data_IF_998545807336
#
_entry.id   IF_998545807336
#
_cell.length_a   1.000
_cell.length_b   1.000
_cell.length_c   1.000
_cell.angle_alpha   90.00
_cell.angle_beta   90.00
_cell.angle_gamma   90.00
#
_symmetry.space_group_name_H-M   'P 1'
#
loop_
_entity.id
_entity.type
_entity.pdbx_description
1 polymer ?
#
# COMPACT_ATOMS: atom_id res chain seq x y z
N UNK A 1 -23.56 9.87 -30.95
CA UNK A 1 -21.84 9.68 -30.63
C UNK A 1 -21.33 10.88 -30.03
N UNK A 2 -21.75 11.25 -28.95
CA UNK A 2 -21.58 12.22 -28.38
C UNK A 2 -20.22 12.94 -27.97
N UNK A 3 -19.35 13.47 -28.35
CA UNK A 3 -17.93 13.84 -28.08
C UNK A 3 -18.35 15.06 -27.11
N UNK A 4 -17.43 14.18 -25.57
CA UNK A 4 -17.62 15.55 -24.56
C UNK A 4 -16.06 16.30 -24.95
N UNK A 5 -16.04 17.70 -24.90
CA UNK A 5 -15.24 18.03 -25.17
C UNK A 5 -14.30 18.50 -23.25
N UNK A 6 -13.73 17.88 -23.36
CA UNK A 6 -12.92 17.94 -21.95
C UNK A 6 -12.14 19.78 -22.32
N UNK A 7 -12.40 20.55 -22.04
CA UNK A 7 -11.69 21.93 -21.39
C UNK A 7 -11.54 21.96 -19.81
N UNK A 8 -10.28 21.19 -19.87
CA UNK A 8 -9.12 21.20 -18.82
C UNK A 8 -9.03 23.12 -18.41
N UNK A 9 -9.35 23.80 -17.63
CA UNK A 9 -8.95 25.00 -17.24
C UNK A 9 -7.10 25.68 -17.33
N UNK A 10 -7.07 25.95 -18.01
CA UNK A 10 -5.33 27.00 -18.33
C UNK A 10 -5.14 27.64 -16.68
N UNK A 11 -4.49 27.27 -15.99
CA UNK A 11 -3.48 28.26 -15.20
C UNK A 11 -3.59 29.73 -15.38
N UNK A 12 -4.57 30.68 -15.65
CA UNK A 12 -3.61 32.21 -15.85
C UNK A 12 -2.43 32.65 -14.86
N UNK A 13 -1.54 32.96 -14.77
CA UNK A 13 -1.21 34.15 -14.30
C UNK A 13 -1.60 35.35 -14.04
N UNK A 14 -2.49 35.68 -13.23
CA UNK A 14 -2.51 37.62 -13.10
C UNK A 14 -2.29 37.46 -11.68
N UNK A 15 -1.46 38.48 -11.19
CA UNK A 15 -0.80 38.84 -9.43
C UNK A 15 -1.96 39.80 -8.91
N UNK A 16 -2.61 39.68 -8.57
CA UNK A 16 -3.43 40.38 -7.90
C UNK A 16 -3.00 40.17 -6.84
N UNK A 17 -2.47 40.55 -5.93
CA UNK A 17 -2.17 40.23 -4.13
C UNK A 17 -3.20 41.25 -3.71
N UNK A 18 -4.17 40.53 -2.99
CA UNK A 18 -5.08 40.62 -1.93
C UNK A 18 -4.41 40.53 -0.69
N UNK A 19 -4.70 41.48 0.59
CA UNK A 19 -4.27 40.80 1.90
C UNK A 19 -4.79 39.85 2.20
N UNK A 20 -4.12 38.57 2.33
CA UNK A 20 -4.82 37.42 2.81
C UNK A 20 -4.24 38.06 4.27
N UNK A 21 -5.69 37.88 5.33
CA UNK A 21 -5.32 37.69 6.85
C UNK A 21 -4.85 36.90 7.24
N UNK A 22 -4.00 36.64 8.14
CA UNK A 22 -3.36 35.54 8.56
C UNK A 22 -5.13 34.45 9.39
N UNK A 23 -5.02 33.70 8.35
CA UNK A 23 -5.97 32.47 9.16
C UNK A 23 -5.43 31.80 10.46
N UNK A 24 -5.76 32.22 11.28
CA UNK A 24 -5.06 31.33 12.44
C UNK A 24 -4.72 30.21 12.27
N UNK A 25 -3.84 29.56 12.82
CA UNK A 25 -3.05 28.20 12.41
C UNK A 25 -3.98 27.30 13.85
N UNK A 26 -5.17 27.23 13.16
CA UNK A 26 -6.07 25.95 14.14
C UNK A 26 -4.89 24.72 14.07
N UNK A 27 -4.38 24.29 15.28
CA UNK A 27 -3.79 23.46 15.64
C UNK A 27 -4.53 22.27 16.06
N UNK A 28 -5.42 21.64 14.47
CA UNK A 28 -6.01 20.34 15.29
C UNK A 28 -5.12 19.48 15.74
N UNK A 29 -4.49 19.17 17.26
CA UNK A 29 -4.22 18.35 17.71
C UNK A 29 -4.65 16.66 17.14
N UNK A 30 -4.97 16.13 16.22
CA UNK A 30 -5.44 14.57 16.04
C UNK A 30 -4.46 14.20 17.15
N UNK A 31 -5.10 13.44 18.14
CA UNK A 31 -4.38 12.80 18.85
C UNK A 31 -5.24 11.10 18.49
N UNK A 32 -3.63 10.08 17.33
CA UNK A 32 -4.08 9.04 17.45
C UNK A 32 -3.37 7.89 18.16
N UNK A 33 -4.14 7.60 18.76
CA UNK A 33 -3.84 6.56 19.96
C UNK A 33 -2.90 5.08 19.62
N UNK A 34 -1.36 5.49 20.10
CA UNK A 34 -0.98 4.03 19.15
C UNK A 34 -1.62 2.60 19.43
N UNK A 35 -1.62 1.90 18.81
CA UNK A 35 -1.63 0.46 19.08
C UNK A 35 -1.13 -0.19 20.58
N UNK A 36 -1.67 -0.99 21.43
CA UNK A 36 -1.07 -1.79 22.63
C UNK A 36 0.33 -2.18 22.18
N UNK A 37 0.95 -2.21 23.43
CA UNK A 37 2.41 -2.72 23.17
C UNK A 37 2.91 -4.31 23.18
N UNK A 38 1.34 -5.07 23.41
CA UNK A 38 1.74 -6.33 22.92
C UNK A 38 0.73 -6.54 22.02
N UNK A 39 0.28 -5.20 20.95
CA UNK A 39 -0.59 -5.84 19.86
C UNK A 39 0.81 -6.40 18.47
N UNK A 40 -0.31 -7.82 18.06
CA UNK A 40 0.80 -8.60 16.94
C UNK A 40 -0.60 -8.55 16.15
N UNK A 41 -0.52 -7.89 14.90
CA UNK A 41 -1.51 -7.78 13.79
C UNK A 41 -0.99 -9.58 13.25
N UNK A 42 -0.13 -10.14 12.93
CA UNK A 42 0.62 -11.07 12.21
C UNK A 42 -0.30 -12.26 13.15
N UNK A 43 -0.38 -11.92 14.54
CA UNK A 43 -1.08 -13.08 15.26
C UNK A 43 -2.37 -13.34 14.96
N UNK A 44 -2.85 -12.39 14.45
CA UNK A 44 -4.52 -12.22 14.27
C UNK A 44 -4.85 -13.05 12.90
N UNK A 45 -4.02 -12.96 12.45
CA UNK A 45 -4.44 -13.16 10.74
C UNK A 45 -3.57 -14.41 10.25
N UNK A 46 -2.21 -14.94 11.04
CA UNK A 46 -1.20 -16.03 10.63
C UNK A 46 -2.71 -16.95 10.02
N UNK A 47 -3.57 -17.94 11.38
CA UNK A 47 -3.79 -18.83 11.26
C UNK A 47 -5.29 -18.89 9.52
N UNK A 48 -6.01 -17.82 9.61
CA UNK A 48 -7.26 -17.92 8.19
C UNK A 48 -6.25 -17.41 7.26
N UNK A 49 -5.22 -16.46 7.19
CA UNK A 49 -3.88 -16.77 5.87
C UNK A 49 -3.42 -17.34 5.31
N UNK A 50 -3.15 -18.90 6.39
CA UNK A 50 -2.14 -19.88 6.17
C UNK A 50 -3.33 -20.95 5.61
N UNK A 51 -4.46 -20.83 6.22
CA UNK A 51 -5.24 -21.57 5.82
C UNK A 51 -5.65 -21.27 4.01
N UNK A 52 -5.76 -20.26 3.87
CA UNK A 52 -6.15 -20.03 2.54
C UNK A 52 -5.42 -19.79 1.89
N UNK A 53 -4.33 -19.48 2.07
CA UNK A 53 -3.27 -19.82 1.14
C UNK A 53 -3.16 -21.50 0.99
N UNK A 54 -3.43 -22.27 1.91
CA UNK A 54 -3.26 -23.69 1.67
C UNK A 54 -4.19 -24.12 0.47
N UNK A 55 -5.26 -23.05 0.69
CA UNK A 55 -6.41 -23.89 -0.10
C UNK A 55 -6.55 -23.17 -1.38
N UNK A 56 -6.11 -21.50 -1.71
CA UNK A 56 -5.49 -21.31 -2.94
C UNK A 56 -4.40 -21.29 -4.07
N UNK A 57 -3.65 -20.98 -3.23
CA UNK A 57 -1.82 -21.52 -3.69
C UNK A 57 -1.03 -22.51 -2.94
N UNK A 58 -1.15 -23.61 -2.81
CA UNK A 58 -0.45 -24.31 -2.15
C UNK A 58 1.23 -24.27 -2.52
N UNK A 59 1.66 -24.09 -3.25
CA UNK A 59 3.03 -23.53 -3.90
C UNK A 59 3.72 -22.23 -3.17
N UNK A 60 2.88 -21.42 -2.53
CA UNK A 60 3.11 -20.31 -1.76
C UNK A 60 3.27 -20.94 -0.06
N UNK A 61 3.04 -21.98 0.56
CA UNK A 61 2.83 -22.32 1.67
C UNK A 61 3.38 -22.10 2.83
N UNK A 62 5.10 -22.86 2.14
CA UNK A 62 6.57 -22.72 2.82
C UNK A 62 6.75 -21.22 3.50
N UNK A 63 6.30 -19.67 2.35
CA UNK A 63 6.21 -18.82 2.86
C UNK A 63 5.11 -17.68 3.88
N UNK A 64 3.99 -18.79 4.18
CA UNK A 64 3.54 -18.47 5.05
C UNK A 64 4.06 -19.39 6.22
N UNK A 65 4.43 -20.27 6.46
CA UNK A 65 4.61 -21.23 7.72
C UNK A 65 5.66 -20.34 8.00
N UNK A 66 6.79 -19.32 7.17
CA UNK A 66 8.41 -19.51 7.72
C UNK A 66 7.93 -17.69 7.97
N UNK A 67 6.53 -16.81 7.91
CA UNK A 67 5.68 -15.72 8.34
C UNK A 67 6.08 -14.84 7.46
N UNK A 68 6.64 -14.68 6.16
CA UNK A 68 7.12 -13.79 5.18
C UNK A 68 5.74 -13.56 4.41
N UNK A 69 5.05 -14.13 4.09
CA UNK A 69 3.57 -14.37 3.52
C UNK A 69 2.49 -14.53 4.17
N UNK A 70 1.66 -13.07 4.20
CA UNK A 70 0.35 -13.01 4.59
C UNK A 70 -0.67 -12.84 3.88
N UNK A 71 -1.94 -13.10 3.75
CA UNK A 71 -3.11 -12.88 3.08
C UNK A 71 -3.69 -12.12 4.05
N UNK A 72 -4.44 -10.87 3.67
CA UNK A 72 -5.46 -10.05 4.28
C UNK A 72 -6.77 -9.84 3.53
N UNK A 73 -7.65 -10.74 3.88
CA UNK A 73 -8.64 -10.89 2.87
C UNK A 73 -9.99 -9.77 3.62
N UNK A 74 -10.84 -9.01 2.33
CA UNK A 74 -11.62 -8.13 2.53
C UNK A 74 -12.72 -8.26 3.46
N UNK A 75 -13.67 -9.34 3.28
CA UNK A 75 -14.48 -10.38 3.92
C UNK A 75 -14.17 -10.01 5.06
N UNK A 76 -12.85 -9.91 6.18
CA UNK A 76 -12.76 -9.63 7.65
C UNK A 76 -12.99 -8.83 8.02
N UNK A 77 -12.75 -7.68 7.31
CA UNK A 77 -13.26 -6.05 7.23
C UNK A 77 -14.59 -5.69 7.05
N UNK A 78 -15.58 -4.98 7.92
CA UNK A 78 -16.94 -4.70 7.18
C UNK A 78 -16.93 -3.90 6.21
N UNK A 79 -17.78 -3.64 5.55
CA UNK A 79 -18.92 -2.63 4.37
C UNK A 79 -17.99 -1.62 4.52
N UNK A 80 -17.64 -1.21 3.44
CA UNK A 80 -16.61 0.34 3.24
C UNK A 80 -17.59 1.32 3.52
N UNK A 81 -17.98 2.53 4.42
CA UNK A 81 -18.63 3.45 4.72
C UNK A 81 -18.94 3.99 3.43
N UNK A 82 -20.28 4.42 3.19
CA UNK A 82 -20.75 4.99 2.07
C UNK A 82 -20.01 6.56 1.52
N UNK A 83 -19.53 7.20 2.57
CA UNK A 83 -19.02 8.62 2.42
C UNK A 83 -17.28 8.18 1.56
N UNK A 84 -17.35 7.17 1.52
CA UNK A 84 -15.81 6.95 0.61
C UNK A 84 -15.78 5.85 -0.45
N UNK A 85 -16.99 6.09 -1.11
CA UNK A 85 -17.51 5.12 -2.43
C UNK A 85 -16.50 5.39 -3.07
N UNK A 86 -15.80 6.31 -3.40
CA UNK A 86 -14.75 6.90 -4.81
C UNK A 86 -13.63 5.90 -4.76
N UNK A 87 -13.50 5.52 -3.46
CA UNK A 87 -12.22 4.45 -3.40
C UNK A 87 -13.03 3.20 -2.95
N UNK A 88 -12.37 2.47 -4.02
CA UNK A 88 -12.90 0.61 -4.00
C UNK A 88 -11.66 0.23 -3.61
N UNK A 89 -11.53 -0.50 -1.87
CA UNK A 89 -10.66 -1.60 -1.46
C UNK A 89 -10.38 -2.88 -2.14
N UNK A 90 -9.23 -3.36 -2.53
CA UNK A 90 -8.72 -4.45 -3.24
C UNK A 90 -9.61 -5.91 -2.45
N UNK A 91 -9.94 -6.82 -2.79
CA UNK A 91 -11.07 -7.82 -2.47
C UNK A 91 -9.84 -8.81 -1.62
N UNK A 92 -8.33 -8.95 -1.88
CA UNK A 92 -7.30 -9.45 -0.82
C UNK A 92 -6.00 -8.60 -1.33
N UNK A 93 -5.47 -8.30 0.06
CA UNK A 93 -3.76 -7.60 0.04
C UNK A 93 -2.83 -9.63 0.45
N UNK A 94 -1.97 -9.34 -0.44
CA UNK A 94 -0.91 -9.78 -0.53
C UNK A 94 -0.05 -8.91 0.37
N UNK A 95 0.92 -9.66 1.71
CA UNK A 95 2.25 -8.82 2.00
C UNK A 95 2.97 -9.95 2.33
N UNK A 96 4.59 -9.60 1.80
CA UNK A 96 5.30 -10.06 1.66
C UNK A 96 6.40 -9.60 2.48
N UNK A 97 6.69 -9.63 3.21
CA UNK A 97 7.75 -8.98 3.89
C UNK A 97 9.61 -9.62 2.95
N UNK A 98 10.45 -8.80 3.36
CA UNK A 98 11.44 -8.99 2.60
C UNK A 98 12.83 -8.36 2.99
N UNK A 99 13.70 -8.39 3.10
CA UNK A 99 15.18 -8.25 3.12
C UNK A 99 16.05 -7.68 2.17
N UNK A 100 16.23 -6.19 2.60
CA UNK A 100 16.62 -5.60 1.09
C UNK A 100 18.20 -6.13 0.29
N UNK A 101 18.81 -6.84 0.89
CA UNK A 101 20.23 -7.64 0.48
C UNK A 101 19.71 -8.80 -0.15
N UNK A 102 18.61 -9.24 0.42
CA UNK A 102 19.05 -10.73 0.29
C UNK A 102 18.34 -11.00 -1.24
N UNK A 103 19.26 -12.04 -2.39
CA UNK A 103 18.51 -12.50 -3.39
C UNK A 103 17.66 -13.47 -3.32
N UNK A 104 17.56 -14.31 -2.00
CA UNK A 104 16.44 -15.06 -1.67
C UNK A 104 15.07 -14.08 -1.87
N UNK A 105 14.68 -12.97 -1.29
CA UNK A 105 13.45 -12.18 -1.06
C UNK A 105 13.12 -11.71 -2.24
N UNK A 106 14.32 -11.20 -3.60
CA UNK A 106 13.64 -11.04 -5.16
C UNK A 106 12.97 -12.31 -5.37
N UNK A 107 13.52 -13.65 -5.65
CA UNK A 107 13.28 -14.39 -5.88
C UNK A 107 12.13 -15.24 -5.25
N UNK A 108 12.04 -14.83 -3.76
CA UNK A 108 10.65 -14.86 -2.97
C UNK A 108 9.41 -14.10 -3.71
N UNK A 109 9.64 -12.85 -4.10
CA UNK A 109 8.71 -11.70 -4.79
C UNK A 109 8.21 -11.70 -6.09
N UNK A 110 9.43 -12.43 -6.71
CA UNK A 110 9.38 -13.30 -8.70
C UNK A 110 8.37 -14.21 -8.55
N UNK A 111 8.14 -15.63 -7.36
CA UNK A 111 7.63 -16.69 -6.94
C UNK A 111 6.06 -15.35 -6.66
N UNK A 112 5.90 -15.05 -6.18
CA UNK A 112 4.86 -14.83 -5.39
C UNK A 112 4.06 -13.92 -6.57
N UNK A 113 4.42 -12.68 -7.14
CA UNK A 113 3.57 -12.28 -8.60
C UNK A 113 3.12 -13.03 -9.37
N UNK A 114 4.33 -14.23 -10.03
CA UNK A 114 3.98 -15.00 -11.22
C UNK A 114 2.72 -15.92 -10.62
N UNK A 115 2.83 -16.25 -9.35
CA UNK A 115 1.54 -17.07 -9.15
C UNK A 115 -0.03 -16.58 -8.75
N UNK A 116 0.59 -15.32 -7.51
CA UNK A 116 -1.31 -14.43 -7.81
C UNK A 116 -1.52 -13.43 -8.57
N UNK A 117 -0.35 -13.25 -9.80
CA UNK A 117 -0.54 -11.96 -10.72
C UNK A 117 -1.69 -10.94 -10.41
N UNK A 118 -1.37 -10.35 -9.04
CA UNK A 118 -2.03 -9.31 -8.76
C UNK A 118 -2.25 -7.99 -9.70
N UNK A 119 -3.56 -7.38 -9.58
CA UNK A 119 -3.61 -6.07 -10.00
C UNK A 119 -2.67 -5.12 -9.87
N UNK A 120 -2.29 -4.98 -8.60
CA UNK A 120 -1.31 -3.91 -8.19
C UNK A 120 -0.46 -4.18 -7.80
N UNK A 121 0.83 -4.03 -7.86
CA UNK A 121 1.55 -4.04 -6.84
C UNK A 121 2.59 -3.05 -6.25
N UNK A 122 2.76 -2.59 -4.60
CA UNK A 122 2.62 -1.70 -4.04
C UNK A 122 4.17 -1.43 -3.25
N UNK A 123 5.27 -1.59 -3.22
CA UNK A 123 6.46 -1.56 -2.52
C UNK A 123 6.80 -0.01 -1.28
N UNK A 124 6.73 -1.23 -0.48
CA UNK A 124 7.40 -0.22 0.69
C UNK A 124 8.56 0.23 1.14
N UNK A 125 9.56 1.00 1.15
CA UNK A 125 11.19 1.27 1.12
C UNK A 125 11.63 1.85 2.70
N UNK A 126 12.41 1.29 3.17
CA UNK A 126 13.03 1.38 4.35
C UNK A 126 13.64 3.21 4.15
N UNK A 127 13.37 4.26 5.15
CA UNK A 127 14.01 5.44 5.08
C UNK A 127 14.79 6.17 4.51
N UNK A 128 15.91 4.94 5.10
CA UNK A 128 17.35 5.30 4.36
C UNK A 128 17.62 5.37 2.64
N UNK A 129 16.38 4.73 2.38
CA UNK A 129 16.62 4.63 0.89
C UNK A 129 16.09 5.90 -0.29
N UNK A 130 15.17 6.56 0.52
CA UNK A 130 14.87 7.82 0.33
C UNK A 130 15.34 8.66 -0.75
N UNK A 131 16.95 8.55 -0.80
CA UNK A 131 17.68 9.33 -1.57
C UNK A 131 18.94 9.15 -2.59
N UNK A 132 19.19 7.40 -2.85
CA UNK A 132 19.98 7.22 -3.71
C UNK A 132 18.92 6.44 -5.13
N UNK A 133 18.77 7.35 -5.97
CA UNK A 133 18.17 6.63 -7.45
C UNK A 133 19.03 5.55 -7.88
N UNK A 134 18.90 4.56 -7.96
CA UNK A 134 19.50 3.68 -9.35
C UNK A 134 18.35 2.14 -9.27
N UNK A 135 17.84 1.98 -9.81
CA UNK A 135 17.26 0.26 -9.75
C UNK A 135 16.45 0.02 -11.09
N UNK A 136 17.17 -0.21 -11.68
CA UNK A 136 16.61 -0.63 -12.92
C UNK A 136 15.99 -2.26 -13.44
N UNK A 137 16.46 -3.15 -12.03
CA UNK A 137 15.96 -4.24 -12.65
C UNK A 137 15.37 -5.12 -11.90
N UNK A 138 13.63 -4.36 -11.86
CA UNK A 138 12.59 -5.36 -11.65
C UNK A 138 11.48 -3.98 -12.03
N UNK A 139 11.57 -3.47 -13.12
CA UNK A 139 10.73 -2.38 -13.49
C UNK A 139 10.30 -2.39 -14.75
N UNK A 140 9.42 -3.42 -15.31
CA UNK A 140 8.89 -3.36 -16.93
C UNK A 140 7.72 -4.28 -16.51
N UNK A 141 6.74 -4.63 -15.73
CA UNK A 141 5.51 -5.44 -15.83
C UNK A 141 4.93 -4.32 -14.29
N UNK A 142 3.51 -3.47 -14.52
CA UNK A 142 2.85 -3.13 -14.09
C UNK A 142 2.78 -1.74 -13.05
N UNK A 143 1.84 -0.58 -13.22
CA UNK A 143 1.66 0.28 -12.62
C UNK A 143 2.02 -0.15 -11.51
N UNK A 144 3.59 0.83 -10.69
CA UNK A 144 3.88 0.50 -9.19
C UNK A 144 3.17 1.89 -8.74
N UNK A 145 2.69 1.97 -7.62
CA UNK A 145 1.91 2.53 -6.47
C UNK A 145 3.07 2.67 -5.03
N UNK A 146 4.06 4.18 -4.81
CA UNK A 146 4.33 3.90 -3.92
C UNK A 146 3.93 4.52 -3.15
N UNK A 147 3.57 3.38 -1.45
CA UNK A 147 3.15 4.43 -0.36
C UNK A 147 4.31 4.20 0.57
N UNK A 148 4.66 5.71 1.05
CA UNK A 148 5.50 6.31 1.82
C UNK A 148 4.88 6.57 3.20
N UNK A 149 4.93 5.58 4.21
CA UNK A 149 4.07 6.20 5.61
C UNK A 149 5.65 6.71 6.40
N UNK A 150 5.26 8.24 6.63
CA UNK A 150 5.98 8.99 7.69
C UNK A 150 5.49 8.43 8.91
N UNK A 151 6.35 7.76 9.51
CA UNK A 151 6.64 7.87 11.12
C UNK A 151 7.24 9.22 11.59
N UNK A 152 6.04 9.70 12.02
CA UNK A 152 6.57 10.98 13.20
C UNK A 152 6.98 10.49 14.28
N UNK A 153 8.21 10.17 14.58
CA UNK A 153 9.49 10.44 15.80
C UNK A 153 8.80 12.31 16.29
#
# INVERSE_FOLDING_TARGET
>A
METIKSTLPIFSTNPAFLPIKPLRSFSFKVSIKPPPPDFNYKLQISDESRSAIAESHPELLDLADNGSLLLIQKKQFGPVPSWRSEFVEPEAIWLLGTTHISKESAMEVERVVQAVKPDNVVVELCRSRRVHSFFTIIFKICSIGYICYNNLE
#
